data_IF_932838056049
#
_entry.id   IF_932838056049
#
_cell.length_a   1.000
_cell.length_b   1.000
_cell.length_c   1.000
_cell.angle_alpha   90.00
_cell.angle_beta   90.00
_cell.angle_gamma   90.00
#
_symmetry.space_group_name_H-M   'P 1'
#
loop_
_entity.id
_entity.type
_entity.pdbx_description
1 polymer ?
#
# COMPACT_ATOMS: atom_id res chain seq x y z
N UNK A 1 14.39 8.74 0.70
CA UNK A 1 14.24 8.28 -1.08
C UNK A 1 13.55 6.94 -0.83
N UNK A 2 12.23 7.14 -1.60
CA UNK A 2 11.74 5.89 -2.18
C UNK A 2 12.73 5.32 -3.49
N UNK A 3 14.13 4.23 -3.53
CA UNK A 3 14.56 3.86 -4.75
C UNK A 3 14.06 2.16 -4.78
N UNK A 4 13.65 2.29 -5.92
CA UNK A 4 13.22 0.65 -6.85
C UNK A 4 14.60 0.05 -6.89
N UNK A 5 15.04 -0.70 -5.85
CA UNK A 5 16.59 -1.76 -5.57
C UNK A 5 16.01 -2.97 -5.90
N UNK A 6 16.11 -3.34 -7.16
CA UNK A 6 15.62 -4.71 -7.78
C UNK A 6 13.88 -5.20 -7.63
N UNK A 7 13.26 -4.19 -7.68
CA UNK A 7 11.42 -4.29 -7.19
C UNK A 7 11.58 -3.94 -6.11
N UNK A 8 11.72 -3.86 -5.45
CA UNK A 8 11.59 -3.68 -3.90
C UNK A 8 11.54 -2.30 -4.05
N UNK A 9 10.49 -1.34 -3.33
CA UNK A 9 10.59 -0.11 -2.85
C UNK A 9 10.70 0.30 -1.20
N UNK A 10 11.88 0.75 -1.65
CA UNK A 10 12.47 1.21 0.02
C UNK A 10 12.22 2.28 0.59
N UNK A 11 11.05 2.38 2.22
CA UNK A 11 10.39 3.41 2.52
C UNK A 11 11.82 3.78 3.87
N UNK A 12 11.53 5.24 4.09
CA UNK A 12 11.97 5.15 5.40
C UNK A 12 13.45 5.82 5.82
N UNK A 13 13.99 5.80 4.91
CA UNK A 13 15.51 6.03 5.29
C UNK A 13 16.28 5.36 6.07
N UNK A 14 17.57 5.76 6.75
CA UNK A 14 18.38 4.70 7.64
C UNK A 14 17.81 4.88 9.12
N UNK A 15 17.40 6.22 8.76
CA UNK A 15 16.91 6.32 10.74
C UNK A 15 15.45 5.66 10.66
N UNK A 16 14.80 5.38 10.17
CA UNK A 16 13.28 4.52 10.51
C UNK A 16 13.30 3.27 10.65
N UNK A 17 14.22 2.46 9.51
CA UNK A 17 14.95 1.31 9.69
C UNK A 17 15.44 0.97 11.05
N UNK A 18 16.38 1.95 11.05
CA UNK A 18 17.17 1.73 12.24
C UNK A 18 15.95 1.51 13.74
N UNK A 19 15.26 3.23 13.98
CA UNK A 19 14.32 2.82 14.66
C UNK A 19 13.33 1.81 15.00
N UNK A 20 12.89 1.17 14.33
CA UNK A 20 11.85 -0.20 13.92
C UNK A 20 12.82 -1.01 14.81
N UNK A 21 13.96 -1.39 13.67
CA UNK A 21 14.84 -2.37 14.87
C UNK A 21 15.30 -2.01 16.11
N UNK A 22 15.60 -1.24 16.74
CA UNK A 22 15.94 -0.70 17.86
C UNK A 22 14.03 -1.37 18.72
N UNK A 23 13.31 -0.63 18.66
CA UNK A 23 12.12 -0.99 19.07
C UNK A 23 11.53 -2.49 18.69
N UNK A 24 11.88 -3.22 18.08
CA UNK A 24 11.84 -4.92 17.70
C UNK A 24 12.88 -5.30 18.99
N UNK A 25 13.81 -4.83 18.96
CA UNK A 25 14.67 -5.57 20.24
C UNK A 25 13.85 -5.05 21.81
N UNK A 26 13.62 -4.13 21.96
CA UNK A 26 12.84 -3.78 22.98
C UNK A 26 11.94 -4.58 23.27
N UNK A 27 11.09 -5.20 22.29
CA UNK A 27 9.65 -5.62 22.32
C UNK A 27 10.55 -7.49 22.40
N UNK A 28 11.52 -7.70 22.42
CA UNK A 28 12.08 -8.64 23.07
C UNK A 28 12.19 -9.54 21.52
N UNK A 29 12.02 -9.04 20.28
CA UNK A 29 12.30 -9.55 18.92
C UNK A 29 13.53 -9.89 18.77
N UNK A 30 13.72 -11.48 18.92
CA UNK A 30 15.75 -11.66 17.53
C UNK A 30 15.48 -11.31 16.78
N UNK A 31 16.13 -10.51 16.10
CA UNK A 31 16.23 -9.83 14.70
C UNK A 31 17.42 -10.56 14.19
N UNK A 32 16.93 -11.61 13.27
CA UNK A 32 18.35 -11.71 12.28
C UNK A 32 18.19 -11.41 11.10
N UNK A 33 19.42 -10.60 10.60
CA UNK A 33 19.36 -10.10 9.62
C UNK A 33 20.70 -10.86 8.38
N UNK A 34 20.44 -10.25 7.14
CA UNK A 34 21.55 -11.11 6.18
C UNK A 34 21.65 -12.36 5.90
N UNK A 35 20.57 -13.31 6.42
CA UNK A 35 20.07 -14.66 6.44
C UNK A 35 18.95 -15.04 5.24
N UNK A 36 19.23 -15.69 4.28
CA UNK A 36 17.84 -16.42 3.52
C UNK A 36 17.35 -18.11 4.17
N UNK A 37 16.19 -17.63 4.84
CA UNK A 37 15.59 -19.04 5.58
C UNK A 37 15.41 -20.21 4.44
N UNK A 38 15.70 -21.49 4.89
CA UNK A 38 15.24 -22.94 3.81
C UNK A 38 14.39 -23.10 4.89
N UNK A 39 12.60 -23.81 4.60
CA UNK A 39 11.83 -24.02 5.92
C UNK A 39 11.93 -25.55 5.53
N UNK A 40 12.00 -26.54 6.57
CA UNK A 40 11.56 -27.62 6.60
C UNK A 40 10.16 -28.36 7.45
N UNK A 41 9.21 -28.59 6.93
CA UNK A 41 8.27 -29.28 7.56
C UNK A 41 8.64 -30.51 8.27
N UNK A 42 8.46 -31.04 9.92
CA UNK A 42 8.61 -32.04 10.41
C UNK A 42 7.40 -33.00 10.74
N UNK A 43 7.58 -34.17 11.17
CA UNK A 43 6.73 -35.09 11.39
C UNK A 43 5.55 -34.59 13.00
N UNK A 44 6.22 -33.75 13.67
CA UNK A 44 5.78 -33.19 14.89
C UNK A 44 4.86 -31.68 14.94
N UNK A 45 4.37 -31.23 13.53
CA UNK A 45 3.71 -30.15 13.34
C UNK A 45 4.89 -29.18 13.29
N UNK A 46 6.19 -29.45 13.55
CA UNK A 46 7.07 -27.90 13.94
C UNK A 46 7.60 -27.79 12.74
N UNK A 47 8.55 -26.65 12.21
CA UNK A 47 9.47 -26.47 11.24
C UNK A 47 10.73 -26.34 11.55
N UNK A 48 11.76 -26.68 11.19
CA UNK A 48 12.95 -26.52 10.73
C UNK A 48 13.24 -25.75 10.09
N UNK A 49 14.34 -24.68 10.34
CA UNK A 49 14.97 -23.70 9.41
C UNK A 49 16.37 -23.79 9.28
N UNK A 50 16.78 -23.44 8.57
CA UNK A 50 18.27 -23.64 8.13
C UNK A 50 18.17 -22.14 7.08
N UNK A 51 19.70 -22.08 7.99
CA UNK A 51 20.00 -20.54 6.76
C UNK A 51 21.21 -20.94 6.17
N UNK A 52 21.60 -19.66 5.17
CA UNK A 52 22.53 -20.03 4.42
C UNK A 52 23.91 -19.88 4.89
N UNK A 53 23.78 -19.55 6.31
CA UNK A 53 25.47 -19.34 7.23
C UNK A 53 25.33 -20.76 7.89
N UNK A 54 24.56 -21.75 7.57
CA UNK A 54 24.23 -23.23 8.48
C UNK A 54 23.82 -22.84 10.23
N UNK A 55 23.29 -22.03 10.52
CA UNK A 55 22.51 -21.59 11.80
C UNK A 55 20.62 -22.23 11.43
N UNK A 56 20.53 -23.12 12.37
CA UNK A 56 19.50 -23.90 12.52
C UNK A 56 18.62 -23.44 13.50
N UNK A 57 17.30 -23.47 13.66
CA UNK A 57 16.27 -23.62 14.73
C UNK A 57 15.15 -24.07 14.62
N UNK A 58 14.65 -24.23 15.28
CA UNK A 58 13.01 -24.98 15.21
C UNK A 58 12.25 -23.74 15.69
N UNK A 59 10.86 -23.99 15.02
CA UNK A 59 9.62 -22.89 15.10
C UNK A 59 8.82 -23.95 15.40
N UNK A 60 7.84 -23.49 16.08
CA UNK A 60 6.27 -24.43 16.07
C UNK A 60 5.35 -23.62 15.23
N UNK A 61 5.72 -22.13 14.63
CA UNK A 61 5.12 -21.85 13.85
C UNK A 61 5.91 -21.27 12.83
N UNK A 62 5.51 -21.04 11.49
CA UNK A 62 6.37 -19.93 10.52
C UNK A 62 5.34 -19.64 9.37
N UNK A 63 5.25 -17.97 9.29
CA UNK A 63 4.65 -16.88 8.92
C UNK A 63 5.50 -16.06 8.08
N UNK A 64 5.27 -16.43 6.31
CA UNK A 64 5.96 -15.58 5.70
C UNK A 64 5.57 -14.47 5.26
N UNK A 65 6.68 -13.59 5.42
CA UNK A 65 5.61 -12.47 5.50
C UNK A 65 6.41 -11.15 3.84
N UNK A 66 7.28 -12.16 3.33
CA UNK A 66 7.72 -12.18 2.25
C UNK A 66 6.49 -12.16 0.86
N UNK A 67 6.36 -10.94 0.21
CA UNK A 67 5.21 -11.05 -1.08
C UNK A 67 6.10 -11.04 -2.53
N UNK A 68 5.57 -11.78 -3.32
CA UNK A 68 5.90 -11.25 -4.81
C UNK A 68 4.87 -10.63 -5.18
N UNK A 69 4.71 -9.07 -5.09
CA UNK A 69 3.40 -8.34 -5.27
C UNK A 69 3.16 -8.19 -6.79
N UNK A 70 2.40 -9.33 -7.35
CA UNK A 70 1.69 -9.03 -8.53
C UNK A 70 0.55 -8.89 -8.62
N UNK A 71 0.05 -7.42 -9.12
CA UNK A 71 -1.01 -7.51 -9.62
C UNK A 71 -2.25 -8.47 -9.81
N UNK A 72 -3.34 -9.28 -8.66
CA UNK A 72 -4.36 -9.74 -9.94
C UNK A 72 -4.84 -9.58 -10.86
N UNK A 73 -4.30 -9.02 -11.95
CA UNK A 73 -4.77 -8.53 -13.72
C UNK A 73 -4.66 -9.21 -14.61
N UNK A 74 -4.58 -10.99 -13.95
CA UNK A 74 -4.19 -11.83 -15.33
C UNK A 74 -5.87 -12.24 -16.24
N UNK A 75 -6.91 -11.71 -15.71
CA UNK A 75 -7.82 -11.60 -16.36
C UNK A 75 -8.18 -10.46 -17.31
N UNK A 76 -7.47 -9.53 -17.30
CA UNK A 76 -7.39 -8.48 -18.19
C UNK A 76 -6.67 -9.08 -19.77
N UNK A 77 -7.04 -8.06 -20.54
CA UNK A 77 -6.33 -8.74 -22.14
C UNK A 77 -5.27 -7.38 -21.54
N UNK A 78 -3.65 -8.08 -22.03
CA UNK A 78 -2.39 -7.84 -21.71
C UNK A 78 -1.72 -6.53 -22.60
N UNK A 79 -2.51 -5.67 -23.39
CA UNK A 79 -2.88 -4.64 -24.13
C UNK A 79 -2.96 -3.68 -23.44
N UNK A 80 -3.54 -3.92 -22.20
CA UNK A 80 -3.82 -2.94 -20.76
C UNK A 80 -2.76 -3.39 -19.76
N UNK A 81 -1.78 -4.28 -19.95
CA UNK A 81 -1.20 -4.44 -18.66
C UNK A 81 0.59 -4.07 -19.13
N UNK A 82 1.36 -3.44 -18.31
CA UNK A 82 2.60 -3.37 -18.15
C UNK A 82 3.28 -4.86 -18.24
N UNK A 83 4.45 -4.89 -18.40
CA UNK A 83 5.34 -6.05 -18.33
C UNK A 83 5.25 -6.55 -16.66
N UNK A 84 4.73 -6.06 -15.68
CA UNK A 84 4.90 -5.82 -14.35
C UNK A 84 3.13 -6.26 -13.90
N UNK A 85 2.45 -6.15 -14.39
CA UNK A 85 1.26 -6.55 -14.76
C UNK A 85 0.43 -5.20 -14.43
N UNK A 86 0.99 -4.23 -14.08
CA UNK A 86 0.51 -3.30 -13.42
C UNK A 86 -0.45 -2.03 -14.70
N UNK A 87 -1.87 -1.22 -14.37
CA UNK A 87 -2.16 -0.67 -15.47
C UNK A 87 -1.97 0.81 -15.35
N UNK A 88 -1.24 1.47 -16.37
CA UNK A 88 -0.66 2.76 -16.31
C UNK A 88 -2.62 3.57 -16.16
N UNK A 89 -2.62 4.84 -15.30
CA UNK A 89 -3.50 5.68 -15.10
C UNK A 89 -3.22 6.76 -14.88
N UNK A 90 -3.67 8.18 -15.78
CA UNK A 90 -3.63 9.72 -15.83
C UNK A 90 -3.92 10.28 -14.10
N UNK A 91 -4.11 11.50 -14.10
CA UNK A 91 -4.48 12.07 -12.99
C UNK A 91 -5.78 11.87 -12.42
N UNK A 92 -6.69 11.93 -13.69
CA UNK A 92 -8.21 11.30 -13.34
C UNK A 92 -8.43 10.08 -13.08
N UNK A 93 -7.66 9.21 -12.92
CA UNK A 93 -7.82 7.58 -13.14
C UNK A 93 -7.96 6.97 -14.23
N UNK A 94 -7.85 7.68 -15.55
CA UNK A 94 -8.05 7.24 -16.56
C UNK A 94 -6.88 6.38 -17.06
N UNK A 95 -7.51 4.90 -17.27
CA UNK A 95 -6.24 4.10 -18.13
C UNK A 95 -6.08 4.79 -19.23
N UNK A 96 -4.58 4.23 -19.44
CA UNK A 96 -3.74 4.93 -21.08
C UNK A 96 -2.88 3.89 -21.32
N UNK A 97 -3.55 3.58 -22.71
CA UNK A 97 -2.93 2.79 -23.58
C UNK A 97 -1.63 3.49 -24.73
N UNK A 98 -1.13 2.40 -24.89
CA UNK A 98 0.05 3.12 -26.31
C UNK A 98 -0.58 3.16 -27.20
N UNK A 99 -1.61 2.61 -26.90
CA UNK A 99 -3.05 2.95 -28.63
C UNK A 99 -3.91 3.21 -28.25
N UNK A 100 -4.60 3.35 -27.40
CA UNK A 100 -5.87 3.81 -27.30
C UNK A 100 -6.35 4.63 -25.88
N UNK A 101 -6.94 5.75 -26.04
CA UNK A 101 -7.48 6.36 -25.22
C UNK A 101 -8.56 5.55 -24.63
N UNK A 102 -8.83 5.19 -23.34
CA UNK A 102 -9.88 4.53 -22.92
C UNK A 102 -10.40 5.66 -22.17
N UNK A 103 -11.00 6.76 -23.00
CA UNK A 103 -11.61 7.84 -22.17
C UNK A 103 -12.77 7.15 -21.24
N UNK A 104 -13.13 6.25 -21.21
CA UNK A 104 -14.53 5.51 -20.03
C UNK A 104 -13.87 4.48 -19.11
N UNK A 105 -12.50 4.32 -19.51
CA UNK A 105 -12.14 3.16 -18.51
C UNK A 105 -10.85 3.51 -17.52
N UNK A 106 -11.72 3.38 -15.83
CA UNK A 106 -11.01 3.99 -15.05
C UNK A 106 -9.97 2.51 -14.16
N UNK A 107 -8.93 2.78 -13.52
CA UNK A 107 -8.47 1.89 -12.94
C UNK A 107 -8.06 2.35 -11.65
N UNK A 108 -7.80 2.01 -10.18
CA UNK A 108 -7.93 2.69 -8.93
C UNK A 108 -6.74 1.20 -8.17
N UNK A 109 -5.96 1.99 -7.29
CA UNK A 109 -5.55 0.63 -6.09
C UNK A 109 -4.34 -0.30 -6.62
N UNK A 110 -4.24 -1.37 -6.21
CA UNK A 110 -3.26 -2.35 -5.94
C UNK A 110 -3.09 -2.37 -7.78
N UNK A 111 -4.09 -2.46 -8.74
CA UNK A 111 -4.00 -2.55 -10.19
C UNK A 111 -2.91 -1.45 -11.09
N UNK A 112 -2.64 -0.51 -10.14
CA UNK A 112 -2.23 0.97 -10.62
C UNK A 112 -1.09 0.59 -10.64
N UNK A 113 -0.72 1.37 -11.95
CA UNK A 113 1.47 1.25 -11.80
C UNK A 113 1.42 2.63 -10.82
N UNK A 114 2.16 2.28 -9.91
CA UNK A 114 2.84 2.89 -9.03
C UNK A 114 4.43 3.12 -8.51
N UNK A 115 4.94 4.55 -8.03
CA UNK A 115 6.28 4.15 -7.69
C UNK A 115 6.72 4.28 -6.15
N UNK A 116 5.37 4.53 -5.40
CA UNK A 116 5.50 4.80 -3.76
C UNK A 116 4.87 2.80 -3.34
N UNK A 117 5.22 2.96 -2.30
CA UNK A 117 3.91 1.71 -1.24
C UNK A 117 2.66 1.93 -1.49
N UNK A 118 1.71 0.95 -2.23
CA UNK A 118 0.42 0.89 -2.21
C UNK A 118 -0.66 0.09 -0.40
N UNK A 119 -1.14 1.35 -0.33
CA UNK A 119 -1.60 1.79 1.02
C UNK A 119 -3.07 1.80 0.57
N UNK A 120 -4.10 1.62 1.46
CA UNK A 120 -5.20 1.27 1.27
C UNK A 120 -5.81 2.95 1.30
N UNK A 121 -5.35 3.86 1.89
CA UNK A 121 -5.77 5.05 2.01
C UNK A 121 -5.52 5.67 0.65
N UNK A 122 -4.50 5.56 0.18
CA UNK A 122 -4.61 5.69 -1.46
C UNK A 122 -5.44 5.33 -2.21
N UNK A 123 -5.43 4.02 -2.40
CA UNK A 123 -6.54 3.16 -2.82
C UNK A 123 -7.63 4.20 -3.07
N UNK A 124 -8.35 4.14 -1.37
CA UNK A 124 -9.87 4.79 -1.87
C UNK A 124 -9.68 6.33 -2.50
N UNK A 125 -9.05 6.66 -1.79
CA UNK A 125 -8.77 8.19 -2.64
C UNK A 125 -8.73 8.18 -4.33
N UNK A 126 -7.86 6.75 -4.63
CA UNK A 126 -8.32 6.57 -5.98
C UNK A 126 -9.22 6.00 -6.80
N UNK A 127 -10.01 5.56 -5.79
CA UNK A 127 -11.40 5.08 -6.27
C UNK A 127 -12.70 6.05 -5.82
N UNK A 128 -12.40 6.92 -5.01
CA UNK A 128 -13.41 8.22 -5.21
C UNK A 128 -12.86 9.02 -6.18
N UNK A 129 -11.56 9.55 -6.84
CA UNK A 129 -11.73 9.90 -7.87
C UNK A 129 -12.54 9.61 -9.13
N UNK A 130 -11.95 8.23 -9.08
CA UNK A 130 -12.52 7.26 -10.35
C UNK A 130 -13.87 7.51 -10.54
N UNK A 131 -14.50 6.85 -9.19
CA UNK A 131 -16.58 6.94 -9.08
C UNK A 131 -16.92 8.32 -10.13
N UNK A 132 -16.12 9.53 -9.25
CA UNK A 132 -16.66 10.74 -9.56
C UNK A 132 -16.19 11.02 -10.99
N UNK A 133 -15.71 10.95 -11.55
CA UNK A 133 -14.86 10.80 -12.94
C UNK A 133 -16.12 10.18 -13.74
N UNK A 134 -16.16 8.74 -13.72
CA UNK A 134 -17.47 8.11 -14.27
C UNK A 134 -18.77 8.92 -14.26
N UNK A 135 -19.14 9.48 -13.02
CA UNK A 135 -20.42 9.97 -12.75
C UNK A 135 -20.44 11.43 -13.44
N UNK A 136 -19.40 11.74 -13.65
CA UNK A 136 -19.56 12.90 -14.81
C UNK A 136 -19.49 12.86 -15.90
N UNK A 137 -18.66 11.97 -16.46
CA UNK A 137 -18.83 11.22 -17.69
C UNK A 137 -20.10 10.81 -17.92
N UNK A 138 -20.54 10.01 -17.39
CA UNK A 138 -22.04 9.51 -17.84
C UNK A 138 -23.05 10.56 -17.51
N UNK A 139 -22.80 11.86 -17.27
CA UNK A 139 -23.64 13.06 -16.77
C UNK A 139 -24.00 13.34 -18.28
N UNK A 140 -22.61 14.59 -18.41
CA UNK A 140 -22.36 15.16 -19.63
C UNK A 140 -22.56 14.36 -21.03
N UNK A 141 -22.44 12.93 -20.90
CA UNK A 141 -23.14 11.89 -22.22
C UNK A 141 -24.59 11.93 -22.66
N UNK A 142 -25.31 12.33 -21.11
CA UNK A 142 -26.93 12.12 -21.02
C UNK A 142 -27.45 13.43 -21.37
N UNK A 143 -26.82 14.44 -21.26
CA UNK A 143 -27.22 16.01 -21.07
C UNK A 143 -25.83 16.90 -21.49
N UNK A 144 -26.66 17.65 -22.73
CA UNK A 144 -25.04 18.00 -23.31
C UNK A 144 -25.18 19.81 -22.36
N UNK A 145 -26.46 20.02 -21.66
CA UNK A 145 -26.13 20.84 -20.56
C UNK A 145 -25.95 20.56 -19.28
N UNK A 146 -25.10 19.21 -19.48
CA UNK A 146 -24.29 19.06 -17.99
C UNK A 146 -22.65 18.69 -18.12
N UNK A 147 -22.29 19.90 -17.66
CA UNK A 147 -20.64 20.30 -17.85
C UNK A 147 -19.66 19.22 -17.65
N UNK A 148 -18.83 18.83 -17.76
CA UNK A 148 -18.02 17.49 -18.15
C UNK A 148 -16.36 17.75 -16.95
N UNK A 149 -17.18 17.87 -15.87
CA UNK A 149 -15.95 18.16 -14.60
C UNK A 149 -14.91 17.10 -14.12
N UNK A 150 -13.75 16.91 -14.22
CA UNK A 150 -13.02 15.36 -13.90
C UNK A 150 -12.32 15.72 -12.53
N UNK A 151 -12.14 15.70 -11.82
CA UNK A 151 -11.33 15.43 -10.28
C UNK A 151 -10.51 14.82 -10.89
N UNK A 152 -9.12 15.34 -9.57
CA UNK A 152 -7.52 15.12 -10.28
C UNK A 152 -7.19 14.46 -8.57
N UNK A 153 -6.62 12.98 -8.96
CA UNK A 153 -6.39 12.40 -7.91
C UNK A 153 -5.13 13.57 -6.97
N UNK A 154 -5.04 13.70 -5.69
CA UNK A 154 -3.73 14.26 -5.28
C UNK A 154 -2.72 13.57 -5.25
N UNK A 155 -1.88 14.85 -5.80
CA UNK A 155 -0.13 13.87 -5.30
C UNK A 155 0.25 13.80 -3.93
N UNK A 156 -0.62 13.87 -2.78
CA UNK A 156 0.45 13.52 -1.48
C UNK A 156 -0.07 12.31 -1.10
N UNK A 157 -1.12 11.53 -1.75
CA UNK A 157 -1.26 10.21 -1.72
C UNK A 157 -0.19 9.36 -2.38
N UNK A 158 0.36 9.66 -3.24
CA UNK A 158 1.89 9.48 -4.03
C UNK A 158 3.05 9.13 -3.39
N UNK A 159 2.86 10.21 -2.48
CA UNK A 159 4.03 10.32 -1.35
C UNK A 159 4.73 8.95 -0.78
N UNK A 160 5.75 8.53 -0.42
CA UNK A 160 6.38 7.53 0.41
C UNK A 160 6.46 7.94 1.77
N UNK A 161 5.03 7.28 2.91
CA UNK A 161 4.53 7.63 4.09
C UNK A 161 4.20 6.53 4.69
N UNK A 162 4.79 6.23 5.74
CA UNK A 162 4.53 5.17 6.30
C UNK A 162 4.01 5.18 8.35
N UNK A 163 3.03 4.46 9.17
CA UNK A 163 3.58 4.67 10.19
C UNK A 163 3.19 2.89 10.53
N UNK A 164 4.49 2.64 11.40
CA UNK A 164 4.16 0.77 11.70
C UNK A 164 4.14 0.73 13.07
N UNK A 165 3.49 -0.25 13.27
CA UNK A 165 3.57 -0.29 14.89
C UNK A 165 3.97 -1.74 15.27
N UNK A 166 4.84 -1.57 16.24
CA UNK A 166 6.02 -2.54 16.88
C UNK A 166 5.62 -2.22 18.25
N UNK A 167 4.82 -3.35 18.82
CA UNK A 167 4.73 -3.56 20.16
C UNK A 167 3.30 -2.84 20.49
N UNK A 168 3.36 -1.80 21.49
CA UNK A 168 2.93 -1.05 22.02
C UNK A 168 3.68 0.55 21.33
N UNK A 169 5.07 1.12 20.43
CA UNK A 169 5.23 1.88 20.18
C UNK A 169 5.17 1.66 18.21
N UNK A 170 5.00 3.32 18.25
CA UNK A 170 4.94 3.61 16.87
C UNK A 170 5.82 4.06 16.27
N UNK A 171 6.52 3.97 14.96
CA UNK A 171 7.58 4.38 13.77
C UNK A 171 6.66 5.22 12.90
N UNK A 172 7.22 6.57 12.37
CA UNK A 172 6.27 7.14 11.78
C UNK A 172 7.38 7.96 10.60
N UNK A 173 7.02 7.53 9.24
CA UNK A 173 7.70 8.50 8.35
C UNK A 173 6.78 9.08 7.67
N UNK A 174 6.68 10.46 7.29
CA UNK A 174 6.22 11.37 6.46
C UNK A 174 6.68 11.92 5.64
N UNK A 175 7.90 11.71 5.08
CA UNK A 175 8.40 12.40 3.77
C UNK A 175 10.18 12.63 4.38
N UNK A 176 10.73 12.71 2.99
CA UNK A 176 12.30 13.23 3.22
C UNK A 176 12.68 14.38 4.63
N UNK A 177 11.56 15.23 4.47
CA UNK A 177 12.16 16.95 4.98
C UNK A 177 11.56 16.72 6.48
N UNK A 178 10.65 15.57 6.54
CA UNK A 178 10.25 15.37 7.92
C UNK A 178 11.05 14.38 9.16
N UNK A 179 11.34 14.90 10.07
CA UNK A 179 11.83 13.85 11.41
C UNK A 179 11.10 12.93 11.49
N UNK A 180 11.81 11.49 11.83
CA UNK A 180 11.20 10.11 11.92
C UNK A 180 10.25 10.02 13.36
N UNK A 181 9.33 9.91 13.77
CA UNK A 181 8.83 10.36 15.27
C UNK A 181 8.66 9.19 15.28
N UNK A 182 8.48 9.08 17.38
CA UNK A 182 8.32 7.83 17.50
C UNK A 182 7.25 7.77 18.74
N UNK A 183 6.71 6.83 19.05
CA UNK A 183 5.78 6.88 20.25
C UNK A 183 4.10 6.29 20.24
N UNK A 184 3.88 6.20 21.55
CA UNK A 184 2.69 5.32 21.91
C UNK A 184 1.44 6.45 21.38
N UNK A 185 1.73 8.08 21.67
CA UNK A 185 1.09 8.81 21.47
C UNK A 185 0.36 8.58 19.80
N UNK A 186 1.36 8.24 19.39
CA UNK A 186 0.81 8.09 17.86
C UNK A 186 0.23 6.70 17.09
N UNK A 187 -0.07 6.20 17.88
CA UNK A 187 -1.24 5.21 17.68
C UNK A 187 -2.20 5.30 17.52
N UNK A 188 -3.27 6.40 18.42
CA UNK A 188 -4.23 7.48 18.04
C UNK A 188 -4.00 7.62 16.98
N UNK A 189 -3.01 8.51 16.73
CA UNK A 189 -3.08 9.61 15.56
C UNK A 189 -3.15 9.35 14.29
N UNK A 190 -2.61 7.96 14.53
CA UNK A 190 -2.15 7.00 12.97
C UNK A 190 -3.30 6.15 12.56
N UNK A 191 -3.83 5.45 13.49
CA UNK A 191 -4.56 4.60 13.59
C UNK A 191 -5.71 4.38 14.13
N UNK A 192 -6.11 5.27 14.91
CA UNK A 192 -6.81 5.41 15.80
C UNK A 192 -7.58 3.93 16.20
N UNK A 193 -8.88 3.96 16.48
CA UNK A 193 -9.61 2.67 16.95
C UNK A 193 -9.81 1.95 15.85
N UNK A 194 -9.39 1.86 14.91
CA UNK A 194 -9.83 1.21 13.34
C UNK A 194 -9.02 0.89 12.38
N UNK A 195 -8.04 1.20 12.51
CA UNK A 195 -6.73 1.28 11.90
C UNK A 195 -6.89 2.37 10.67
N UNK A 196 -7.19 3.52 11.04
CA UNK A 196 -7.60 4.49 10.37
C UNK A 196 -8.71 4.50 9.07
N UNK A 197 -9.51 3.84 9.44
CA UNK A 197 -10.68 3.27 8.72
C UNK A 197 -11.70 4.74 8.74
N UNK A 198 -12.19 5.32 9.98
CA UNK A 198 -12.98 6.57 9.95
C UNK A 198 -12.14 7.94 9.50
N UNK A 199 -10.94 7.43 9.99
CA UNK A 199 -10.04 8.47 9.42
C UNK A 199 -10.13 9.13 7.75
N UNK A 200 -10.10 7.85 7.32
CA UNK A 200 -10.27 7.89 5.75
C UNK A 200 -11.68 8.06 5.23
N UNK A 201 -12.83 7.38 5.63
CA UNK A 201 -13.80 8.00 5.70
C UNK A 201 -13.87 9.78 5.60
N UNK A 202 -13.70 10.21 6.69
CA UNK A 202 -13.80 11.32 6.85
C UNK A 202 -13.09 12.14 6.02
N UNK A 203 -11.66 11.57 5.48
CA UNK A 203 -11.07 12.28 4.29
C UNK A 203 -12.13 12.56 3.24
N UNK A 204 -12.89 11.76 2.86
CA UNK A 204 -13.36 11.61 1.84
C UNK A 204 -14.66 11.95 1.98
N UNK A 205 -15.16 12.38 3.05
CA UNK A 205 -16.68 12.92 3.21
C UNK A 205 -17.74 12.41 3.53
N UNK A 206 -17.07 10.35 3.84
CA UNK A 206 -18.35 9.33 3.65
C UNK A 206 -18.57 9.76 5.31
N UNK A 207 -18.63 10.48 6.35
CA UNK A 207 -19.04 10.10 7.75
C UNK A 207 -20.36 9.93 7.82
N UNK A 208 -21.29 9.79 6.89
CA UNK A 208 -22.96 9.81 7.66
C UNK A 208 -23.83 8.74 6.28
N UNK A 209 -23.12 7.49 6.20
CA UNK A 209 -23.82 6.19 5.47
C UNK A 209 -24.44 5.61 6.90
N UNK A 210 -25.48 5.90 7.54
CA UNK A 210 -26.26 5.27 8.09
C UNK A 210 -26.89 4.56 7.41
N UNK A 211 -26.49 3.08 7.36
CA UNK A 211 -27.67 1.92 6.57
C UNK A 211 -29.05 1.83 7.27
N UNK A 212 -30.12 2.21 6.74
CA UNK A 212 -31.14 2.49 6.64
C UNK A 212 -31.47 1.40 5.92
N UNK A 213 -30.92 -0.37 7.22
CA UNK A 213 -32.10 -0.90 6.73
C UNK A 213 -32.79 -1.47 7.20
#
# INVERSE_FOLDING_TARGET
>A
MASKEKGLVVIGGDEFKSRALELLKEEGVEVILCERPTITALPDQTSRIETNHAKQMNAGHVFWATSQKAPSTGFLPKSLLREDGSIMVDAQQRVIGHHLSFGHIYAAGDVTERHSIRIGGGAMVEGSVAAVNIYSSLMATRDIGFPLVLERCPQVYRLPRMALSIGKNIVCYQGENAPVETGQKLGELCFGQDLGWQKMLNTLGLEDYEEQL
#
